data_IF_825686831008
#
_entry.id   IF_825686831008
#
_cell.length_a   1.000
_cell.length_b   1.000
_cell.length_c   1.000
_cell.angle_alpha   90.00
_cell.angle_beta   90.00
_cell.angle_gamma   90.00
#
_symmetry.space_group_name_H-M   'P 1'
#
loop_
_entity.id
_entity.type
_entity.pdbx_description
1 polymer ?
#
# COMPACT_ATOMS: atom_id res chain seq x y z
N UNK A 1 -10.24 -5.94 44.26
CA UNK A 1 -11.19 -6.08 42.80
C UNK A 1 -10.35 -4.35 42.81
N UNK A 2 -10.23 -3.36 43.24
CA UNK A 2 -9.52 -2.24 42.60
C UNK A 2 -8.22 -2.04 41.37
N UNK A 3 -7.56 -3.64 41.95
CA UNK A 3 -6.23 -3.96 41.15
C UNK A 3 -6.55 -4.24 39.57
N UNK A 4 -7.82 -5.11 39.56
CA UNK A 4 -8.05 -5.75 38.58
C UNK A 4 -8.30 -4.77 36.94
N UNK A 5 -8.95 -4.00 37.44
CA UNK A 5 -9.52 -2.87 36.56
C UNK A 5 -8.32 -1.50 36.05
N UNK A 6 -7.39 -1.32 36.72
CA UNK A 6 -6.21 -0.74 36.42
C UNK A 6 -5.39 -1.40 35.67
N UNK A 7 -5.45 -2.71 35.98
CA UNK A 7 -4.29 -3.79 34.79
C UNK A 7 -4.83 -3.62 33.56
N UNK A 8 -6.67 -3.62 33.04
CA UNK A 8 -7.23 -4.00 32.29
C UNK A 8 -7.50 -2.07 31.08
N UNK A 9 -7.24 -1.39 32.06
CA UNK A 9 -7.18 0.26 31.52
C UNK A 9 -5.88 0.22 30.70
N UNK A 10 -4.35 -0.28 31.35
CA UNK A 10 -2.84 -0.45 30.60
C UNK A 10 -3.15 -1.24 29.60
N UNK A 11 -3.57 -2.21 29.57
CA UNK A 11 -3.56 -3.10 27.99
C UNK A 11 -4.25 -2.54 26.89
N UNK A 12 -5.34 -1.51 27.21
CA UNK A 12 -5.59 -0.86 26.20
C UNK A 12 -5.32 0.32 25.44
N UNK A 13 -3.88 0.79 26.55
CA UNK A 13 -3.32 2.34 25.81
C UNK A 13 -2.30 1.53 25.22
N UNK A 14 -1.60 0.21 25.47
CA UNK A 14 -0.27 0.34 24.55
C UNK A 14 -0.95 -0.17 22.87
N UNK A 15 -2.22 -0.77 22.68
CA UNK A 15 -1.88 -0.61 21.36
C UNK A 15 -2.71 0.28 20.47
N UNK A 16 -2.70 1.47 20.96
CA UNK A 16 -2.98 2.80 19.96
C UNK A 16 -2.00 3.44 19.97
N UNK A 17 -0.52 3.25 20.67
CA UNK A 17 0.61 3.59 20.22
C UNK A 17 1.08 3.22 19.19
N UNK A 18 1.18 1.93 18.98
CA UNK A 18 2.45 1.16 17.90
C UNK A 18 1.06 1.37 16.61
N UNK A 19 -0.25 1.42 16.44
CA UNK A 19 -0.76 1.90 15.22
C UNK A 19 -0.23 3.39 14.58
N UNK A 20 -0.05 4.46 15.39
CA UNK A 20 0.56 5.49 15.27
C UNK A 20 1.28 5.36 14.97
N UNK A 21 2.22 4.64 15.64
CA UNK A 21 4.00 4.69 15.03
C UNK A 21 4.14 4.02 13.76
N UNK A 22 3.67 3.04 13.46
CA UNK A 22 3.76 2.46 12.14
C UNK A 22 3.18 3.14 10.91
N UNK A 23 1.94 3.60 11.19
CA UNK A 23 0.95 4.48 10.36
C UNK A 23 2.22 5.72 9.66
N UNK A 24 2.82 6.56 10.79
CA UNK A 24 3.92 7.43 10.75
C UNK A 24 4.80 7.35 9.92
N UNK A 25 5.62 5.99 9.79
CA UNK A 25 6.64 5.16 9.45
C UNK A 25 6.55 4.77 8.03
N UNK A 26 5.37 4.36 7.88
CA UNK A 26 5.06 4.23 6.10
C UNK A 26 4.73 5.10 5.85
N UNK A 27 4.45 6.24 6.31
CA UNK A 27 3.95 7.56 5.58
C UNK A 27 5.30 8.60 5.26
N UNK A 28 6.47 8.65 6.48
CA UNK A 28 7.69 8.89 6.43
C UNK A 28 8.66 8.34 5.22
N UNK A 29 8.63 6.84 5.04
CA UNK A 29 8.92 6.13 3.67
C UNK A 29 8.81 6.68 2.55
N UNK A 30 7.21 6.55 2.21
CA UNK A 30 6.91 6.92 1.37
C UNK A 30 7.12 7.84 0.80
N UNK A 31 7.11 8.89 1.76
CA UNK A 31 7.49 10.59 1.45
C UNK A 31 8.91 11.03 0.86
N UNK A 32 9.41 9.89 1.50
CA UNK A 32 10.86 9.94 1.12
C UNK A 32 11.62 9.17 -0.38
N UNK A 33 10.70 8.17 -0.61
CA UNK A 33 10.62 7.85 -2.14
C UNK A 33 10.37 8.49 -2.91
N UNK A 34 9.31 9.39 -2.74
CA UNK A 34 8.44 10.57 -3.72
C UNK A 34 9.30 12.00 -4.18
N UNK A 35 9.82 12.16 -2.73
CA UNK A 35 11.08 13.17 -3.14
C UNK A 35 12.31 12.94 -3.66
N UNK A 36 12.95 11.71 -3.74
CA UNK A 36 13.84 10.53 -4.30
C UNK A 36 13.62 10.52 -5.31
N UNK A 37 12.11 9.83 -5.53
CA UNK A 37 11.66 10.00 -7.04
C UNK A 37 11.98 10.36 -8.46
N UNK A 38 12.79 9.64 -9.64
CA UNK A 38 12.93 10.22 -10.83
C UNK A 38 11.94 10.57 -11.65
N UNK A 39 10.53 10.48 -11.62
CA UNK A 39 9.34 10.94 -11.88
C UNK A 39 9.33 12.71 -11.58
N UNK A 40 9.04 13.45 -12.74
CA UNK A 40 8.69 14.85 -12.66
C UNK A 40 7.46 15.03 -11.55
N UNK A 41 6.37 13.71 -12.17
CA UNK A 41 5.18 14.01 -11.27
C UNK A 41 5.00 13.57 -9.89
N UNK A 42 6.25 13.11 -9.51
CA UNK A 42 6.05 12.55 -8.51
C UNK A 42 5.68 13.51 -6.78
N UNK A 43 6.22 15.23 -6.75
CA UNK A 43 5.30 16.23 -6.51
C UNK A 43 4.67 16.25 -6.50
N UNK A 44 3.73 15.47 -7.08
CA UNK A 44 2.07 16.14 -6.98
C UNK A 44 1.42 14.98 -6.33
N UNK A 45 1.95 13.68 -5.91
CA UNK A 45 1.65 13.12 -4.96
C UNK A 45 1.74 13.10 -3.38
N UNK A 46 2.14 14.30 -2.83
CA UNK A 46 3.10 14.04 -1.69
C UNK A 46 1.95 14.65 -0.83
N UNK A 47 0.46 15.68 -1.35
CA UNK A 47 -0.53 15.36 -0.29
C UNK A 47 -1.65 14.48 -0.22
N UNK A 48 -1.57 13.70 -1.52
CA UNK A 48 -2.23 12.56 -1.27
C UNK A 48 -1.72 10.68 -0.19
N UNK A 49 -0.46 11.21 -0.23
CA UNK A 49 0.18 10.01 1.11
C UNK A 49 -0.14 10.80 2.16
N UNK A 50 -0.22 11.85 2.13
CA UNK A 50 -0.37 12.78 3.52
C UNK A 50 -1.94 12.73 3.93
N UNK A 51 -2.84 12.54 3.04
CA UNK A 51 -4.33 12.08 3.19
C UNK A 51 -4.60 11.13 3.40
N UNK A 52 -3.86 10.43 2.49
CA UNK A 52 -3.91 8.65 3.09
C UNK A 52 -3.52 7.99 4.55
N UNK A 53 -2.30 8.86 5.17
CA UNK A 53 -1.78 8.46 6.74
C UNK A 53 -3.27 9.00 7.43
N UNK A 54 -4.12 10.02 7.07
CA UNK A 54 -4.81 10.83 7.73
C UNK A 54 -6.25 9.04 8.01
N UNK A 55 -6.30 9.26 6.62
CA UNK A 55 -7.54 7.63 6.11
C UNK A 55 -6.95 6.58 6.82
N UNK A 56 -5.86 6.19 7.14
CA UNK A 56 -5.66 4.83 8.01
C UNK A 56 -5.63 5.09 9.45
N UNK A 57 -5.75 6.52 10.00
CA UNK A 57 -5.62 6.62 11.30
C UNK A 57 -7.20 6.27 11.88
N UNK A 58 -8.13 7.25 10.85
CA UNK A 58 -9.47 7.40 11.41
C UNK A 58 -10.26 6.47 10.51
N UNK A 59 -10.19 5.63 9.45
CA UNK A 59 -11.42 5.18 8.80
C UNK A 59 -10.85 3.87 7.99
N UNK A 60 -9.92 3.43 8.21
CA UNK A 60 -9.61 2.07 7.78
C UNK A 60 -10.30 0.90 9.17
N UNK A 61 -11.27 -0.02 7.62
CA UNK A 61 -11.48 -1.10 8.45
C UNK A 61 -11.00 -2.02 9.41
N UNK A 62 -11.17 -2.46 11.06
CA UNK A 62 -10.81 -2.87 11.16
C UNK A 62 -10.10 -3.99 10.68
N UNK A 63 -10.66 -4.75 9.84
CA UNK A 63 -9.97 -6.36 9.50
C UNK A 63 -8.40 -5.89 8.54
N UNK A 64 -8.37 -4.39 8.02
CA UNK A 64 -7.32 -3.76 7.56
C UNK A 64 -6.20 -3.12 9.24
N UNK A 65 -6.77 -2.78 9.91
CA UNK A 65 -5.90 -2.15 10.85
C UNK A 65 -5.10 -3.21 11.53
N UNK A 66 -6.22 -4.34 11.57
CA UNK A 66 -5.52 -5.64 12.53
C UNK A 66 -4.57 -6.16 11.39
N UNK A 67 -4.76 -6.21 10.04
CA UNK A 67 -3.65 -7.15 9.24
C UNK A 67 -2.08 -6.13 9.15
N UNK A 68 -2.83 -4.84 8.70
CA UNK A 68 -1.65 -3.79 8.86
C UNK A 68 -0.88 -3.16 10.04
N UNK A 69 -1.10 -3.33 10.60
CA UNK A 69 -0.72 -2.93 12.19
C UNK A 69 -0.85 -3.61 13.47
N UNK A 70 -0.82 -5.47 13.07
CA UNK A 70 -0.39 -6.41 14.20
C UNK A 70 0.79 -6.60 14.52
N UNK A 71 1.65 -6.84 15.68
CA UNK A 71 2.78 -6.75 16.15
C UNK A 71 3.39 -7.73 16.24
N UNK A 72 2.71 -8.97 16.13
CA UNK A 72 2.73 -10.21 15.81
C UNK A 72 2.95 -11.25 14.52
N UNK A 73 3.02 -10.12 13.04
CA UNK A 73 2.97 -10.49 11.80
C UNK A 73 4.10 -11.41 12.08
N UNK A 74 3.93 -12.59 11.00
CA UNK A 74 4.85 -13.57 10.49
C UNK A 74 5.25 -13.26 9.35
N UNK A 75 4.79 -12.77 8.34
CA UNK A 75 4.73 -12.63 6.60
C UNK A 75 4.94 -11.40 6.43
N UNK A 76 5.32 -10.84 5.82
CA UNK A 76 5.27 -10.06 4.39
C UNK A 76 4.27 -9.51 4.21
N UNK A 77 4.01 -7.88 4.27
CA UNK A 77 2.87 -7.82 4.15
C UNK A 77 3.15 -6.28 2.47
N UNK A 78 2.12 -6.64 1.45
CA UNK A 78 2.32 -5.54 0.37
C UNK A 78 1.29 -4.86 0.81
N UNK A 79 1.60 -3.14 0.53
CA UNK A 79 0.25 -2.24 0.45
C UNK A 79 0.96 -1.85 -1.07
N UNK A 80 -0.49 -1.52 -1.47
CA UNK A 80 -0.70 -0.63 -2.92
C UNK A 80 -1.73 0.44 -2.99
N UNK A 81 -1.44 1.45 -3.47
CA UNK A 81 -2.07 2.64 -2.96
C UNK A 81 -2.20 3.34 -4.15
N UNK A 82 -3.05 3.32 -4.58
CA UNK A 82 -3.19 3.74 -6.24
C UNK A 82 -4.55 5.38 -5.78
N UNK A 83 -4.18 6.66 -6.37
CA UNK A 83 -4.14 7.75 -6.29
C UNK A 83 -4.69 8.23 -7.74
N UNK A 84 -5.97 8.72 -8.03
CA UNK A 84 -6.48 9.81 -8.89
C UNK A 84 -5.70 10.81 -9.03
N UNK A 85 -5.37 11.43 -10.32
CA UNK A 85 -4.57 12.47 -10.87
C UNK A 85 -5.45 13.31 -10.60
N UNK A 86 -6.96 13.15 -10.74
CA UNK A 86 -8.20 14.07 -10.95
C UNK A 86 -8.71 14.83 -9.50
N UNK A 87 -7.87 14.28 -8.79
CA UNK A 87 -7.95 14.58 -7.12
C UNK A 87 -7.31 15.15 -6.47
N UNK A 88 -7.05 16.65 -6.02
CA UNK A 88 -5.91 16.85 -5.16
C UNK A 88 -6.33 16.61 -4.10
N UNK A 89 -5.10 16.32 -3.11
CA UNK A 89 -4.94 16.32 -1.89
C UNK A 89 -6.26 15.37 -1.67
N UNK A 90 -6.64 13.73 -1.83
CA UNK A 90 -7.62 12.62 -1.67
C UNK A 90 -6.64 11.59 -1.43
N UNK A 91 -7.36 10.83 0.21
CA UNK A 91 -6.70 9.65 0.08
C UNK A 91 -7.25 8.97 -1.46
N UNK A 92 -6.06 7.84 -1.40
CA UNK A 92 -6.09 6.50 -2.48
C UNK A 92 -7.59 6.23 -3.38
N UNK A 93 -7.71 6.50 -4.50
CA UNK A 93 -8.82 5.64 -5.07
C UNK A 93 -9.03 4.54 -4.73
N UNK A 94 -8.39 2.92 -4.30
CA UNK A 94 -7.85 1.99 -4.22
C UNK A 94 -6.78 2.16 -3.10
N UNK A 95 -6.64 0.76 -2.41
CA UNK A 95 -5.63 0.18 -1.35
C UNK A 95 -5.93 -0.81 -0.96
N UNK A 96 -5.10 -1.36 -1.78
CA UNK A 96 -5.27 -3.52 -1.63
C UNK A 96 -3.73 -3.34 -0.72
N UNK A 97 -4.61 -4.72 0.05
CA UNK A 97 -3.25 -5.29 0.95
C UNK A 97 -3.24 -6.95 0.69
N UNK A 98 -1.77 -7.02 0.31
CA UNK A 98 -1.35 -8.70 0.28
C UNK A 98 -0.92 -9.14 1.49
N UNK A 99 -1.44 -10.31 1.97
CA UNK A 99 -0.75 -10.55 3.27
C UNK A 99 -1.07 -12.35 3.03
N UNK A 100 0.04 -12.81 3.42
CA UNK A 100 0.30 -14.27 2.74
C UNK A 100 0.20 -14.61 1.29
N UNK A 101 -1.46 -15.25 1.24
CA UNK A 101 -1.59 -15.33 -0.54
C UNK A 101 -2.90 -14.69 -0.17
N UNK A 102 -3.34 -13.59 0.39
CA UNK A 102 -5.15 -13.16 0.36
C UNK A 102 -4.41 -11.38 -0.06
N UNK A 103 -5.11 -11.04 -0.76
CA UNK A 103 -5.49 -10.02 -1.18
C UNK A 103 -6.73 -9.47 -0.87
N UNK A 104 -6.36 -8.52 0.45
CA UNK A 104 -8.10 -6.83 0.32
C UNK A 104 -7.59 -6.21 0.01
N UNK A 105 -8.92 -5.96 -0.97
CA UNK A 105 -8.84 -4.58 -1.73
C UNK A 105 -10.31 -3.38 -1.13
N UNK A 106 -9.67 -2.60 -0.64
CA UNK A 106 -10.58 -1.00 -0.22
C UNK A 106 -10.58 -0.11 -1.59
N UNK A 107 -11.64 -0.09 -2.05
CA UNK A 107 -11.85 1.32 -3.13
C UNK A 107 -12.89 2.09 -3.00
N UNK A 108 -12.76 3.08 -3.12
CA UNK A 108 -13.89 4.40 -3.74
C UNK A 108 -13.92 5.04 -1.97
N UNK A 109 -11.70 5.52 -1.50
CA UNK A 109 -11.79 5.98 -0.86
C UNK A 109 -12.06 7.89 -0.91
N UNK A 110 -12.39 8.31 -1.67
CA UNK A 110 -12.47 9.37 -2.77
C UNK A 110 -13.59 10.21 -2.24
N UNK A 111 -15.00 9.14 -1.81
CA UNK A 111 -16.36 9.61 -1.98
C UNK A 111 -16.72 10.57 -0.10
N UNK A 112 -16.87 12.03 -0.52
CA UNK A 112 -16.93 12.43 0.92
C UNK A 112 -17.94 12.26 1.71
N UNK A 113 -18.78 11.25 1.56
CA UNK A 113 -19.17 10.58 2.98
C UNK A 113 -18.24 9.36 3.19
N UNK A 114 -17.37 9.62 3.67
CA UNK A 114 -16.49 8.63 3.81
C UNK A 114 -16.41 7.45 4.95
N UNK A 115 -17.90 8.00 5.86
CA UNK A 115 -18.31 6.56 6.50
C UNK A 115 -19.34 5.60 5.80
N UNK A 116 -19.67 5.55 4.39
CA UNK A 116 -20.56 4.85 3.71
C UNK A 116 -20.18 4.00 2.75
N UNK A 117 -19.19 4.36 2.26
CA UNK A 117 -18.81 4.00 0.58
C UNK A 117 -17.90 2.83 0.39
N UNK A 118 -17.61 2.18 1.72
CA UNK A 118 -16.25 1.12 1.24
C UNK A 118 -17.12 -0.57 1.37
N UNK A 119 -16.48 -0.64 0.04
CA UNK A 119 -16.62 -2.96 0.10
C UNK A 119 -15.20 -2.95 0.39
N UNK A 120 -15.26 -3.94 1.27
CA UNK A 120 -13.90 -4.75 1.76
C UNK A 120 -13.91 -6.20 0.55
N UNK A 121 -13.68 -6.11 -0.80
CA UNK A 121 -13.15 -7.45 -1.40
C UNK A 121 -11.64 -8.48 -1.14
N UNK A 122 -12.32 -9.47 -1.33
CA UNK A 122 -11.30 -10.58 -0.36
C UNK A 122 -11.03 -11.30 -1.66
N UNK A 123 -9.83 -11.51 -2.33
CA UNK A 123 -8.90 -12.54 -3.05
C UNK A 123 -7.87 -13.74 -3.00
N UNK A 124 -7.91 -14.49 -3.59
CA UNK A 124 -6.74 -15.26 -3.24
C UNK A 124 -5.27 -14.84 -4.41
N UNK A 125 -4.28 -14.53 -4.15
CA UNK A 125 -3.21 -13.94 -4.75
C UNK A 125 -3.15 -15.10 -5.87
N UNK A 126 -2.81 -16.60 -5.37
CA UNK A 126 -2.61 -18.01 -6.16
C UNK A 126 -3.98 -17.56 -6.96
N UNK A 127 -5.06 -17.56 -7.43
CA UNK A 127 -6.18 -17.21 -8.39
C UNK A 127 -5.99 -15.75 -9.34
N UNK A 128 -5.09 -15.19 -9.11
CA UNK A 128 -4.99 -14.54 -9.80
C UNK A 128 -4.18 -14.39 -11.31
N UNK A 129 -4.66 -14.99 -12.14
CA UNK A 129 -4.69 -15.15 -13.40
C UNK A 129 -3.80 -14.27 -14.53
N UNK A 130 -2.90 -14.82 -15.29
CA UNK A 130 -2.02 -13.62 -16.07
C UNK A 130 -2.57 -13.88 -17.05
N UNK A 131 -3.66 -14.42 -17.68
CA UNK A 131 -4.26 -13.75 -18.67
C UNK A 131 -4.83 -12.44 -19.22
N UNK A 132 -3.76 -11.62 -19.66
CA UNK A 132 -3.58 -10.45 -20.03
C UNK A 132 -4.84 -9.05 -19.83
N UNK A 133 -6.33 -9.26 -19.09
CA UNK A 133 -6.84 -8.35 -18.24
C UNK A 133 -7.14 -8.10 -16.84
N UNK A 134 -6.52 -9.14 -15.78
CA UNK A 134 -6.60 -9.21 -14.50
C UNK A 134 -4.99 -8.59 -14.39
N UNK A 135 -4.33 -8.22 -14.83
CA UNK A 135 -2.99 -7.69 -14.75
C UNK A 135 -2.84 -6.56 -14.29
N UNK A 136 -3.43 -5.46 -15.18
CA UNK A 136 -3.17 -4.29 -14.68
C UNK A 136 -3.34 -3.76 -13.12
N UNK A 137 -4.36 -4.51 -12.77
CA UNK A 137 -4.62 -4.47 -10.94
C UNK A 137 -3.66 -4.57 -9.96
N UNK A 138 -2.86 -5.80 -10.23
CA UNK A 138 -2.26 -6.91 -9.31
C UNK A 138 -1.38 -7.14 -10.13
N UNK A 139 -0.91 -6.43 -11.28
CA UNK A 139 0.44 -6.11 -11.51
C UNK A 139 1.83 -5.91 -10.07
N UNK A 140 1.44 -4.51 -9.60
CA UNK A 140 2.52 -4.50 -8.51
C UNK A 140 2.76 -5.70 -7.63
N UNK A 141 2.34 -6.24 -7.04
CA UNK A 141 1.83 -7.81 -6.20
C UNK A 141 2.87 -8.80 -6.64
N UNK A 142 2.11 -8.88 -8.30
CA UNK A 142 3.39 -10.12 -8.91
C UNK A 142 4.90 -9.71 -8.86
N UNK A 143 4.85 -8.24 -9.18
CA UNK A 143 6.16 -7.53 -9.95
C UNK A 143 7.34 -7.56 -8.20
N UNK A 144 6.44 -7.23 -7.25
CA UNK A 144 7.37 -7.39 -5.98
C UNK A 144 7.53 -8.61 -5.54
N UNK A 145 6.11 -9.48 -5.17
CA UNK A 145 6.80 -10.71 -4.72
C UNK A 145 7.82 -11.82 -6.15
N UNK A 146 7.91 -11.27 -6.91
CA UNK A 146 8.88 -12.27 -8.05
C UNK A 146 10.45 -11.53 -7.36
N UNK A 147 10.23 -10.24 -6.96
CA UNK A 147 11.83 -9.57 -7.32
C UNK A 147 12.39 -10.08 -5.81
N UNK A 148 11.26 -10.05 -4.61
CA UNK A 148 11.75 -10.91 -3.67
C UNK A 148 12.03 -12.54 -3.72
N UNK A 149 11.57 -13.00 -4.27
CA UNK A 149 11.58 -14.05 -4.28
C UNK A 149 13.40 -14.56 -4.96
N UNK A 150 13.72 -13.88 -6.22
CA UNK A 150 15.05 -13.85 -6.86
C UNK A 150 15.85 -12.86 -5.52
N UNK A 151 16.14 -12.13 -4.78
CA UNK A 151 16.14 -11.60 -3.37
C UNK A 151 17.18 -10.29 -4.37
N UNK A 152 15.97 -9.58 -5.20
CA UNK A 152 16.47 -8.81 -6.26
C UNK A 152 15.76 -7.22 -4.89
N UNK A 153 16.36 -6.14 -5.36
CA UNK A 153 16.11 -5.44 -4.77
C UNK A 153 14.74 -4.90 -5.48
N UNK A 154 13.70 -4.59 -5.22
CA UNK A 154 12.37 -4.19 -6.42
C UNK A 154 12.07 -2.59 -6.11
N UNK A 155 13.03 -2.09 -5.17
CA UNK A 155 12.74 -0.62 -5.22
C UNK A 155 13.88 0.37 -6.45
N UNK A 156 15.08 -0.79 -6.54
CA UNK A 156 16.24 -0.13 -7.42
C UNK A 156 15.33 -0.28 -9.22
N UNK A 157 15.61 0.98 -9.57
CA UNK A 157 14.90 1.56 -10.52
C UNK A 157 13.81 1.18 -10.80
N UNK A 158 13.15 2.44 -10.51
CA UNK A 158 11.67 2.73 -10.77
C UNK A 158 11.23 3.09 -12.39
N UNK A 159 12.12 3.58 -13.23
CA UNK A 159 12.07 3.88 -14.44
C UNK A 159 11.61 3.03 -15.40
N UNK A 160 12.29 1.78 -14.70
CA UNK A 160 11.86 0.19 -15.23
C UNK A 160 10.79 -0.19 -15.19
N UNK A 161 10.02 0.24 -14.49
CA UNK A 161 8.69 -0.27 -14.27
C UNK A 161 7.19 0.86 -14.99
N UNK A 162 7.76 2.19 -14.96
CA UNK A 162 6.95 2.61 -15.55
C UNK A 162 7.04 4.24 -15.86
N UNK A 163 6.14 5.51 -16.37
CA UNK A 163 6.78 6.47 -17.22
C UNK A 163 5.73 7.87 -16.18
N UNK A 164 6.81 8.55 -16.52
CA UNK A 164 5.70 9.96 -16.73
C UNK A 164 4.78 10.50 -18.15
N UNK A 165 5.68 9.41 -19.48
CA UNK A 165 4.79 9.91 -20.73
C UNK A 165 3.56 9.01 -20.89
N UNK A 166 2.05 8.95 -20.24
CA UNK A 166 1.01 8.37 -20.32
C UNK A 166 -0.01 9.72 -20.22
N UNK A 167 -0.86 9.24 -20.85
CA UNK A 167 -2.05 10.44 -21.10
C UNK A 167 -3.35 9.85 -20.13
N UNK A 168 -3.19 11.12 -19.30
CA UNK A 168 -3.79 10.66 -17.73
C UNK A 168 -3.39 8.83 -17.33
N UNK A 169 -2.90 8.96 -15.93
CA UNK A 169 -2.64 7.68 -15.05
C UNK A 169 -2.33 8.13 -13.99
N UNK A 170 -2.67 6.99 -13.06
CA UNK A 170 -2.71 7.25 -11.22
C UNK A 170 -1.27 7.00 -10.70
N UNK A 171 -1.70 7.67 -9.54
CA UNK A 171 -0.18 7.55 -8.86
C UNK A 171 -0.08 6.87 -8.18
N UNK A 172 1.07 5.57 -8.35
CA UNK A 172 1.15 4.43 -7.58
C UNK A 172 2.18 4.72 -6.52
N UNK A 173 1.66 4.25 -5.49
CA UNK A 173 2.97 3.97 -3.95
C UNK A 173 2.54 2.24 -3.64
N UNK A 174 3.68 2.04 -3.85
CA UNK A 174 3.59 0.68 -3.42
C UNK A 174 4.50 0.55 -1.89
N UNK A 175 4.37 -0.29 -1.12
CA UNK A 175 4.79 -0.45 0.20
C UNK A 175 5.16 -1.62 0.97
N UNK A 176 6.22 -2.16 0.86
CA UNK A 176 6.24 -3.33 1.79
C UNK A 176 6.91 -3.36 2.90
N UNK A 177 5.89 -3.92 4.01
CA UNK A 177 6.42 -4.45 5.71
C UNK A 177 6.68 -5.47 5.74
N UNK A 178 7.86 -5.90 6.46
CA UNK A 178 8.45 -7.34 6.68
C UNK A 178 8.55 -7.28 8.23
N UNK A 179 8.38 -8.41 8.18
CA UNK A 179 8.14 -9.52 9.68
C UNK A 179 9.11 -8.62 10.89
N UNK A 180 10.31 -8.05 9.90
CA UNK A 180 11.24 -7.25 11.17
C UNK A 180 10.85 -5.63 11.58
N UNK A 181 9.61 -5.22 10.67
CA UNK A 181 8.93 -4.14 10.48
C UNK A 181 9.78 -3.19 9.98
N UNK A 182 10.73 -3.42 9.35
CA UNK A 182 11.53 -2.93 7.80
C UNK A 182 10.24 -2.67 6.71
N UNK A 183 10.66 -1.06 6.64
CA UNK A 183 9.56 -0.56 5.30
C UNK A 183 10.27 -0.23 4.18
N UNK A 184 10.17 -0.59 2.97
CA UNK A 184 10.35 -0.07 1.96
C UNK A 184 9.68 0.58 1.04
N UNK A 185 9.56 1.22 0.05
CA UNK A 185 8.13 1.98 -0.86
C UNK A 185 8.75 2.31 -1.92
N UNK A 186 7.99 2.69 -2.95
CA UNK A 186 8.18 3.03 -4.38
C UNK A 186 7.10 3.54 -4.80
N UNK A 187 7.63 4.95 -5.63
CA UNK A 187 6.65 5.18 -6.59
C UNK A 187 6.46 5.10 -7.69
N UNK A 188 5.77 4.66 -8.62
CA UNK A 188 5.01 4.27 -10.00
C UNK A 188 4.38 5.00 -10.41
N UNK A 189 4.63 5.88 -12.18
CA UNK A 189 3.40 6.48 -12.30
C UNK A 189 3.31 5.39 -13.53
N UNK A 190 1.71 5.40 -13.62
CA UNK A 190 1.57 4.33 -15.26
C UNK A 190 2.12 3.26 -15.65
N UNK A 191 2.10 2.57 -14.95
CA UNK A 191 2.96 1.02 -14.69
C UNK A 191 2.65 0.58 -16.38
N UNK A 192 4.47 0.49 -16.88
CA UNK A 192 4.21 -0.41 -18.09
C UNK A 192 4.71 -2.16 -18.22
N UNK A 193 3.40 -2.45 -18.65
CA UNK A 193 3.13 -4.22 -18.73
C UNK A 193 4.03 -4.60 -19.89
N UNK A 194 4.55 -3.75 -20.10
CA UNK A 194 4.71 -4.09 -21.83
C UNK A 194 6.13 -5.23 -21.93
N UNK A 195 7.12 -4.60 -21.53
CA UNK A 195 8.79 -5.00 -21.28
C UNK A 195 8.76 -5.97 -20.16
N UNK A 196 7.88 -5.56 -19.33
CA UNK A 196 8.00 -6.28 -17.39
C UNK A 196 7.78 -7.35 -17.24
N UNK A 197 6.56 -7.64 -18.46
CA UNK A 197 6.11 -8.84 -18.82
C UNK A 197 7.12 -10.20 -18.65
N UNK A 198 8.11 -9.87 -20.09
CA UNK A 198 9.13 -10.67 -20.47
C UNK A 198 9.96 -11.34 -19.00
N UNK A 199 10.59 -9.93 -18.33
CA UNK A 199 10.80 -10.67 -16.60
C UNK A 199 10.39 -11.24 -16.37
N UNK A 200 8.65 -11.22 -16.49
CA UNK A 200 7.84 -11.86 -15.63
C UNK A 200 7.67 -13.55 -15.83
N UNK A 201 7.80 -13.95 -17.14
CA UNK A 201 7.96 -15.46 -17.74
C UNK A 201 8.91 -16.09 -18.24
N UNK A 202 10.15 -15.04 -17.77
CA UNK A 202 11.84 -16.02 -17.11
C UNK A 202 11.87 -16.59 -15.76
#
# INVERSE_FOLDING_TARGET
>A
MKILLTLICAIFMFSCSDLRKLNEEIYKVQKQHLIESPFKSAKGALGHIERQKEFRAKQLPPLLQDIIFEETRTDTIILVEDYSENCIDCPSNSLMVLYKDTIYSLENQINKDYRAAYKTKKETFRTVSLDNSYLSDYFPFLLIKKKMERKQDWTENPLSYGSDSCLGGDYTVATVIYPSNQIESMFVRCWWLGSTLEHLKE
#
